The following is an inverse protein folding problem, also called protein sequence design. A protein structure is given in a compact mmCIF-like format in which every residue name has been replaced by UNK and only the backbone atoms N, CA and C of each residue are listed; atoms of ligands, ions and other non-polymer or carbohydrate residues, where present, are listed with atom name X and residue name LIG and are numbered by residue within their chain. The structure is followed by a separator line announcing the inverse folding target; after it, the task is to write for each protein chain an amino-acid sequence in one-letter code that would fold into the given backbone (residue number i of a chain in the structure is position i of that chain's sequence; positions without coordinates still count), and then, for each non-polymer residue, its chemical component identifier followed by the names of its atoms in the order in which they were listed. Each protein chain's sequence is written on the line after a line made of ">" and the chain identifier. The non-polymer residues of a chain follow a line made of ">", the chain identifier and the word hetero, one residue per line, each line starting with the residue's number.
data_IF_235076617872
#
_entry.id   IF_235076617872
#
_cell.length_a   1.000
_cell.length_b   1.000
_cell.length_c   1.000
_cell.angle_alpha   90.00
_cell.angle_beta   90.00
_cell.angle_gamma   90.00
#
_symmetry.space_group_name_H-M   'P 1'
#
loop_
_entity.id
_entity.type
_entity.pdbx_description
1 polymer ?
#
# COMPACT_ATOMS: atom_id res chain seq x y z
N UNK A 1 14.18 6.62 -7.83
CA UNK A 1 14.76 7.46 -8.98
C UNK A 1 13.72 7.15 -10.45
N UNK A 2 13.07 5.66 -10.90
CA UNK A 2 12.47 5.62 -11.91
C UNK A 2 10.97 6.45 -11.61
N UNK A 3 10.31 6.60 -10.82
CA UNK A 3 9.47 7.64 -10.92
C UNK A 3 9.28 8.76 -10.97
N UNK A 4 10.07 9.71 -10.79
CA UNK A 4 10.61 10.92 -11.27
C UNK A 4 11.13 10.86 -12.19
N UNK A 5 11.74 10.17 -13.09
CA UNK A 5 12.32 9.91 -14.33
C UNK A 5 10.92 9.46 -15.54
N UNK A 6 10.05 8.89 -14.84
CA UNK A 6 9.08 8.15 -15.68
C UNK A 6 7.94 9.86 -15.92
N UNK A 7 8.36 11.12 -14.79
CA UNK A 7 7.42 12.18 -14.81
C UNK A 7 7.32 12.74 -16.12
N UNK A 8 8.93 12.63 -17.17
CA UNK A 8 8.90 13.03 -18.14
C UNK A 8 7.69 12.85 -19.45
N UNK A 9 7.17 11.60 -18.80
CA UNK A 9 5.61 10.90 -19.76
C UNK A 9 4.65 11.41 -19.10
N UNK A 10 4.53 12.40 -17.67
CA UNK A 10 3.50 12.78 -17.07
C UNK A 10 1.89 11.69 -17.04
N UNK A 11 2.92 10.31 -16.43
CA UNK A 11 2.17 9.51 -15.88
C UNK A 11 0.89 9.74 -14.25
N UNK A 12 0.20 9.52 -14.23
CA UNK A 12 -0.53 9.57 -12.82
C UNK A 12 0.45 8.60 -11.86
N UNK A 13 1.04 8.97 -11.06
CA UNK A 13 1.69 8.21 -9.94
C UNK A 13 0.48 8.29 -8.45
N UNK A 14 0.87 6.49 -8.00
CA UNK A 14 -0.05 6.50 -6.94
C UNK A 14 1.57 5.29 -6.31
N UNK A 15 1.54 5.27 -5.06
CA UNK A 15 2.78 5.13 -4.81
C UNK A 15 2.36 4.42 -2.94
N UNK A 16 1.88 3.64 -3.17
CA UNK A 16 1.64 2.49 -1.71
C UNK A 16 3.17 2.42 -0.31
N UNK A 17 3.55 3.28 -0.07
CA UNK A 17 4.61 3.13 0.66
C UNK A 17 4.75 2.74 2.24
N UNK A 18 5.20 1.05 2.27
CA UNK A 18 5.39 0.88 3.14
C UNK A 18 6.11 0.46 4.13
N UNK A 19 7.26 1.53 3.92
CA UNK A 19 9.20 1.89 4.64
C UNK A 19 9.08 3.28 4.65
N UNK A 20 8.57 4.27 4.47
CA UNK A 20 8.14 5.96 4.99
C UNK A 20 9.58 5.77 3.61
N UNK A 21 10.01 5.44 2.86
CA UNK A 21 10.77 5.97 2.11
C UNK A 21 10.24 6.93 1.17
N UNK A 22 9.25 7.20 0.42
CA UNK A 22 8.69 7.60 -0.54
C UNK A 22 8.03 9.16 -0.34
N UNK A 23 7.90 9.87 1.18
CA UNK A 23 7.46 10.93 1.02
C UNK A 23 8.51 12.08 0.79
N UNK A 24 9.21 12.32 0.78
CA UNK A 24 10.06 13.49 0.40
C UNK A 24 10.08 13.56 -1.07
N UNK A 25 9.69 12.22 -2.22
CA UNK A 25 10.01 12.28 -3.14
C UNK A 25 8.56 13.05 -3.29
N UNK A 26 6.93 12.27 -3.08
CA UNK A 26 6.02 12.74 -3.52
C UNK A 26 5.80 13.82 -3.40
N UNK A 27 6.62 14.89 -2.08
CA UNK A 27 6.46 15.97 -2.39
C UNK A 27 6.91 17.23 -2.97
N UNK A 28 8.12 16.26 -3.50
CA UNK A 28 9.00 17.20 -4.34
C UNK A 28 8.59 17.07 -5.83
N UNK A 29 7.72 16.12 -5.62
CA UNK A 29 6.78 16.02 -7.44
C UNK A 29 5.36 16.75 -6.76
N UNK A 30 5.55 17.26 -6.08
CA UNK A 30 4.12 17.83 -6.16
C UNK A 30 2.53 17.55 -5.65
N UNK A 31 2.79 16.08 -5.56
CA UNK A 31 1.72 15.13 -4.82
C UNK A 31 1.48 15.69 -3.42
N UNK A 32 0.24 14.52 -3.24
CA UNK A 32 -0.18 14.78 -1.81
C UNK A 32 0.42 13.42 -1.16
N UNK A 33 1.38 13.44 0.11
CA UNK A 33 1.79 12.68 0.59
C UNK A 33 0.48 11.83 1.91
N UNK A 34 -0.15 11.23 2.11
CA UNK A 34 -0.98 10.92 3.24
C UNK A 34 -0.53 9.63 4.13
N UNK A 35 -1.44 9.46 5.69
CA UNK A 35 -1.02 8.59 6.44
C UNK A 35 -2.36 8.01 7.30
N UNK A 36 -3.35 6.99 6.52
CA UNK A 36 -4.40 6.68 6.84
C UNK A 36 -4.32 6.46 8.69
N UNK A 37 -5.34 6.84 9.19
CA UNK A 37 -5.57 6.50 10.35
C UNK A 37 -5.02 7.95 11.63
N UNK A 38 -4.70 8.88 10.62
CA UNK A 38 -3.72 9.83 11.85
C UNK A 38 -5.33 11.29 12.19
N UNK A 39 -5.72 11.03 13.17
CA UNK A 39 -6.69 12.24 13.15
C UNK A 39 -5.97 13.72 13.32
N UNK A 40 -4.44 14.01 12.97
CA UNK A 40 -4.06 15.20 13.40
C UNK A 40 -3.82 15.98 11.71
N UNK A 41 -4.45 15.42 10.76
CA UNK A 41 -3.69 15.25 9.13
C UNK A 41 -4.38 14.42 8.18
N UNK A 42 -4.29 12.83 8.65
CA UNK A 42 -4.46 11.95 7.83
C UNK A 42 -6.00 12.42 7.11
N UNK A 43 -5.88 11.25 5.72
CA UNK A 43 -6.61 11.10 4.83
C UNK A 43 -7.79 10.15 5.51
N UNK A 44 -9.14 10.64 6.82
CA UNK A 44 -9.98 9.99 6.61
C UNK A 44 -10.75 9.08 5.80
N UNK A 45 -10.63 7.72 5.77
CA UNK A 45 -11.53 6.71 5.05
C UNK A 45 -12.71 5.98 5.35
N UNK A 46 -13.86 6.54 4.18
CA UNK A 46 -14.98 5.58 4.70
C UNK A 46 -15.43 4.57 3.26
N UNK A 47 -14.99 2.87 3.67
CA UNK A 47 -15.36 2.15 2.22
C UNK A 47 -17.04 2.48 2.14
N UNK A 48 -17.63 2.53 2.86
CA UNK A 48 -19.41 2.16 3.33
C UNK A 48 -19.87 3.49 2.06
N UNK A 49 -19.00 4.83 1.71
CA UNK A 49 -19.53 5.70 0.59
C UNK A 49 -19.36 5.57 -0.50
N UNK A 50 -18.51 4.40 -1.04
CA UNK A 50 -18.21 3.85 -2.01
C UNK A 50 -19.55 4.08 -2.91
N UNK A 51 -19.49 3.90 -4.55
CA UNK A 51 -20.57 4.51 -4.87
C UNK A 51 -21.44 2.41 -5.03
N UNK A 52 -23.00 2.73 -5.32
CA UNK A 52 -23.75 1.59 -4.86
C UNK A 52 -23.46 0.62 -6.53
N UNK A 53 -22.79 -0.07 -6.77
CA UNK A 53 -22.91 -1.01 -7.74
C UNK A 53 -22.44 -2.40 -7.63
N UNK A 54 -22.53 -2.92 -8.40
CA UNK A 54 -21.97 -4.66 -8.22
C UNK A 54 -20.73 -5.20 -7.41
N UNK A 55 -19.52 -4.71 -8.19
CA UNK A 55 -18.12 -4.25 -7.87
C UNK A 55 -18.53 -4.17 -6.69
N UNK A 56 -18.21 -2.79 -6.24
CA UNK A 56 -18.40 -2.58 -4.54
C UNK A 56 -18.86 -2.84 -4.28
N UNK A 57 -20.37 -3.58 -4.20
CA UNK A 57 -21.14 -4.32 -3.04
C UNK A 57 -20.46 -5.97 -3.03
N UNK A 58 -19.54 -6.33 -4.13
CA UNK A 58 -18.85 -7.77 -3.78
C UNK A 58 -17.48 -7.13 -3.41
N UNK A 59 -16.89 -6.35 -3.63
CA UNK A 59 -15.70 -6.12 -2.59
C UNK A 59 -15.52 -5.85 -1.13
N UNK A 60 -17.24 -5.22 -0.72
CA UNK A 60 -17.31 -4.30 0.52
C UNK A 60 -18.14 -5.91 0.91
N UNK A 61 -18.36 -6.90 0.52
CA UNK A 61 -18.76 -8.12 1.40
C UNK A 61 -17.20 -8.96 2.01
N UNK A 62 -16.59 -8.99 0.57
CA UNK A 62 -15.44 -9.21 1.28
C UNK A 62 -14.30 -8.97 2.40
N UNK A 63 -14.44 -7.38 2.43
CA UNK A 63 -13.92 -6.68 3.23
C UNK A 63 -14.35 -6.44 4.13
N UNK A 64 -15.60 -6.54 4.49
CA UNK A 64 -15.95 -6.68 6.13
C UNK A 64 -15.88 -8.29 6.65
N UNK A 65 -15.90 -9.33 5.57
CA UNK A 65 -14.97 -10.43 6.29
C UNK A 65 -13.75 -10.31 6.84
N UNK A 66 -12.87 -9.14 6.23
CA UNK A 66 -11.66 -9.20 6.70
C UNK A 66 -11.30 -8.39 8.00
N UNK A 67 -12.05 -7.46 8.15
CA UNK A 67 -12.07 -6.99 9.55
C UNK A 67 -12.22 -7.61 10.64
N UNK A 68 -12.91 -8.97 10.33
CA UNK A 68 -12.63 -10.01 11.49
C UNK A 68 -12.28 -11.20 11.08
N UNK A 69 -11.47 -11.74 10.21
CA UNK A 69 -11.33 -13.07 9.46
C UNK A 69 -10.04 -12.53 8.05
N UNK A 70 -8.81 -11.80 9.00
CA UNK A 70 -8.04 -11.61 7.54
C UNK A 70 -7.22 -12.15 6.71
N UNK A 71 -7.34 -13.28 7.36
CA UNK A 71 -6.65 -14.78 6.49
C UNK A 71 -7.77 -15.12 5.46
N UNK A 72 -9.10 -14.79 6.19
CA UNK A 72 -10.48 -15.60 5.37
C UNK A 72 -10.67 -17.09 5.59
N UNK A 73 -10.14 -17.31 6.86
CA UNK A 73 -9.96 -19.03 7.32
C UNK A 73 -11.49 -19.63 7.61
N UNK A 74 -12.56 -18.92 7.94
CA UNK A 74 -13.91 -19.37 8.38
C UNK A 74 -14.61 -18.70 7.38
N UNK A 75 -14.37 -18.56 5.87
CA UNK A 75 -15.49 -17.67 5.11
C UNK A 75 -16.18 -19.31 4.48
N UNK A 76 -17.53 -18.97 4.58
CA UNK A 76 -18.59 -19.97 3.90
C UNK A 76 -19.68 -19.22 3.30
N UNK A 77 -20.34 -19.87 2.48
CA UNK A 77 -21.40 -19.08 1.95
C UNK A 77 -22.51 -18.68 2.72
N UNK A 78 -22.73 -19.01 4.42
CA UNK A 78 -23.97 -18.66 4.93
C UNK A 78 -23.15 -17.03 5.55
N UNK A 79 -22.19 -17.01 5.71
CA UNK A 79 -21.19 -15.42 6.08
C UNK A 79 -21.63 -14.64 4.96
N UNK A 80 -21.20 -15.28 3.92
CA UNK A 80 -20.89 -14.57 2.65
C UNK A 80 -22.57 -13.51 2.39
N UNK A 81 -23.43 -14.35 2.50
CA UNK A 81 -25.19 -14.23 2.14
C UNK A 81 -25.31 -13.19 3.65
N UNK A 82 -25.04 -13.41 4.74
CA UNK A 82 -25.19 -12.39 5.92
C UNK A 82 -24.47 -11.20 5.53
N UNK A 83 -23.48 -11.28 5.26
CA UNK A 83 -22.35 -9.56 4.65
C UNK A 83 -23.28 -8.97 3.76
N UNK A 84 -23.70 -9.47 2.40
CA UNK A 84 -24.81 -9.13 1.77
C UNK A 84 -25.78 -8.87 2.11
N UNK A 85 -26.62 -9.73 2.99
CA UNK A 85 -27.88 -8.86 3.53
C UNK A 85 -27.63 -7.22 4.45
N UNK A 86 -26.47 -7.53 5.30
CA UNK A 86 -26.35 -6.39 5.79
C UNK A 86 -25.55 -5.32 4.65
N UNK A 87 -25.01 -5.67 3.62
CA UNK A 87 -24.63 -4.80 2.47
C UNK A 87 -25.86 -3.76 2.09
N UNK A 88 -26.75 -4.64 1.75
CA UNK A 88 -27.83 -4.37 1.52
C UNK A 88 -28.74 -3.00 2.40
N UNK A 89 -28.99 -3.91 3.72
CA UNK A 89 -29.22 -2.56 4.50
C UNK A 89 -28.38 -1.61 4.44
N UNK A 90 -27.49 -1.33 4.48
CA UNK A 90 -26.83 -0.02 4.76
C UNK A 90 -26.71 0.57 3.86
N UNK A 91 -26.84 0.66 2.48
CA UNK A 91 -26.96 1.02 0.88
C UNK A 91 -28.09 1.48 0.99
N UNK A 92 -29.08 1.50 1.77
CA UNK A 92 -30.45 2.03 2.03
C UNK A 92 -30.41 3.39 2.99
N UNK A 93 -29.50 2.78 3.51
CA UNK A 93 -29.31 4.48 4.81
C UNK A 93 -28.87 5.26 4.69
N UNK A 94 -29.28 6.70 4.31
CA UNK A 94 -28.56 8.12 3.92
C UNK A 94 -26.73 7.86 3.84
N UNK A 95 -25.57 8.57 3.11
CA UNK A 95 -24.85 8.47 2.98
C UNK A 95 -23.96 8.78 4.60
N UNK A 96 -24.69 10.04 5.63
CA UNK A 96 -24.23 9.95 6.64
C UNK A 96 -24.29 9.37 7.77
N UNK A 97 -25.32 8.03 7.54
CA UNK A 97 -25.61 6.84 8.24
C UNK A 97 -24.71 5.67 7.58
N UNK A 98 -23.94 5.62 6.93
CA UNK A 98 -22.98 4.55 6.14
C UNK A 98 -21.69 4.41 6.78
N UNK A 99 -21.50 4.00 7.97
CA UNK A 99 -20.53 4.29 8.73
C UNK A 99 -20.19 2.48 9.69
N UNK A 100 -18.87 2.04 9.94
CA UNK A 100 -19.27 0.69 10.88
C UNK A 100 -19.52 0.51 12.11
N UNK A 101 -19.62 1.64 12.53
CA UNK A 101 -21.04 1.61 13.77
C UNK A 101 -22.45 0.51 13.50
N UNK A 102 -23.10 1.28 12.44
CA UNK A 102 -24.26 0.96 11.78
C UNK A 102 -23.84 -0.21 11.46
N UNK A 103 -23.01 -0.88 11.21
CA UNK A 103 -22.54 -2.17 10.59
C UNK A 103 -22.30 -2.90 11.91
N UNK A 104 -22.16 -2.51 12.97
CA UNK A 104 -22.01 -3.19 14.15
C UNK A 104 -23.54 -3.46 14.68
N UNK A 105 -24.26 -2.45 14.96
CA UNK A 105 -25.38 -2.71 15.06
C UNK A 105 -25.86 -3.80 14.15
N UNK A 106 -25.48 -3.87 13.28
CA UNK A 106 -27.32 -4.84 12.57
C UNK A 106 -26.05 -6.20 12.27
N UNK A 107 -24.93 -6.30 13.20
CA UNK A 107 -24.30 -7.76 13.47
C UNK A 107 -24.97 -8.19 14.42
N UNK A 108 -24.92 -7.31 15.30
CA UNK A 108 -25.37 -7.64 16.88
C UNK A 108 -26.92 -7.89 16.97
N UNK A 109 -27.71 -7.27 15.61
CA UNK A 109 -29.19 -8.50 15.75
C UNK A 109 -28.87 -9.73 15.48
N UNK A 110 -28.11 -9.96 14.84
CA UNK A 110 -27.83 -11.67 14.09
C UNK A 110 -27.13 -12.18 14.97
N UNK A 111 -25.93 -12.05 15.41
CA UNK A 111 -24.73 -12.76 15.62
C UNK A 111 -23.86 -11.60 16.74
N UNK A 112 -24.44 -11.73 18.06
CA UNK A 112 -23.72 -10.82 18.92
C UNK A 112 -22.11 -11.22 19.22
N UNK A 113 -21.58 -12.09 19.01
CA UNK A 113 -20.32 -12.59 19.35
C UNK A 113 -19.25 -11.93 18.04
N UNK A 114 -20.30 -12.02 16.83
CA UNK A 114 -19.49 -11.20 15.78
C UNK A 114 -19.61 -10.07 15.76
N UNK A 115 -20.35 -9.10 16.50
CA UNK A 115 -19.97 -7.49 16.41
C UNK A 115 -18.92 -7.40 17.90
N UNK A 116 -18.61 -8.27 18.79
CA UNK A 116 -17.90 -7.80 19.62
C UNK A 116 -16.27 -8.14 19.08
N UNK A 117 -16.15 -9.16 17.85
CA UNK A 117 -15.44 -9.13 17.03
C UNK A 117 -14.96 -7.86 16.32
N UNK A 118 -16.20 -7.21 15.61
CA UNK A 118 -16.46 -6.11 14.94
C UNK A 118 -16.03 -4.54 15.58
N UNK A 119 -16.46 -4.93 16.62
CA UNK A 119 -16.49 -3.33 17.46
C UNK A 119 -15.17 -2.81 18.05
N UNK A 120 -13.80 -3.98 17.26
CA UNK A 120 -12.52 -2.89 17.32
C UNK A 120 -12.32 -1.72 16.23
N UNK A 121 -13.62 -1.85 15.59
CA UNK A 121 -12.96 -1.22 14.04
C UNK A 121 -13.89 0.15 14.21
N UNK A 122 -14.41 0.33 15.51
CA UNK A 122 -15.41 2.01 15.66
C UNK A 122 -15.49 2.35 17.17
N UNK A 123 -15.85 3.47 17.15
CA UNK A 123 -16.13 3.57 18.70
C UNK A 123 -14.50 4.10 19.52
N UNK A 124 -14.46 3.13 20.36
CA UNK A 124 -13.13 3.23 21.42
C UNK A 124 -11.77 1.54 20.87
N UNK A 125 -12.29 1.37 19.62
CA UNK A 125 -11.79 -0.46 19.60
C UNK A 125 -10.41 0.52 18.75
N UNK A 126 -9.45 -0.44 19.07
CA UNK A 126 -7.81 -0.24 18.27
C UNK A 126 -7.85 0.18 16.66
N UNK A 127 -8.69 0.00 15.99
CA UNK A 127 -8.51 0.38 14.69
C UNK A 127 -9.47 1.49 14.17
N UNK A 128 -10.06 1.91 15.35
CA UNK A 128 -11.60 2.98 15.02
C UNK A 128 -11.17 3.89 13.93
N UNK A 129 -9.67 4.52 13.86
CA UNK A 129 -9.67 5.61 13.07
C UNK A 129 -9.42 5.60 11.72
N UNK A 130 -8.91 3.65 11.46
CA UNK A 130 -9.07 3.74 10.33
C UNK A 130 -10.01 3.69 9.05
N UNK A 131 -11.23 4.05 9.53
CA UNK A 131 -12.39 3.54 8.46
C UNK A 131 -13.66 4.50 8.98
N UNK A 132 -13.70 5.04 10.01
CA UNK A 132 -14.69 5.58 10.74
C UNK A 132 -14.63 7.23 10.06
N UNK A 133 -14.37 7.62 9.00
CA UNK A 133 -14.25 9.07 8.75
C UNK A 133 -15.52 9.44 8.29
N UNK A 134 -16.16 10.40 8.45
CA UNK A 134 -17.50 10.93 8.03
C UNK A 134 -17.55 11.18 6.73
N UNK A 135 -16.53 11.41 5.83
CA UNK A 135 -16.16 11.29 4.69
C UNK A 135 -15.41 10.36 4.30
N UNK A 136 -15.38 10.11 2.99
CA UNK A 136 -13.89 9.54 1.88
C UNK A 136 -13.13 10.18 1.50
N UNK A 137 -12.16 10.63 2.26
CA UNK A 137 -11.04 11.63 1.28
C UNK A 137 -10.17 11.22 0.68
N UNK A 138 -10.15 9.44 0.33
CA UNK A 138 -9.21 9.10 -0.62
C UNK A 138 -9.60 9.62 -1.92
N UNK A 139 -8.76 11.14 -2.37
CA UNK A 139 -8.96 11.72 -3.45
C UNK A 139 -8.16 11.20 -4.79
N UNK A 140 -8.45 10.47 -5.73
CA UNK A 140 -7.50 9.63 -6.76
C UNK A 140 -7.39 10.38 -7.99
N UNK A 141 -7.74 11.66 -7.79
CA UNK A 141 -8.12 12.77 -9.30
C UNK A 141 -6.62 13.31 -9.16
N UNK A 142 -5.92 12.95 -7.55
CA UNK A 142 -4.43 13.84 -8.10
C UNK A 142 -3.34 13.07 -8.97
N UNK A 143 -2.75 13.95 -9.65
CA UNK A 143 -1.62 13.19 -10.74
C UNK A 143 -0.37 12.68 -9.81
N UNK A 144 -0.37 12.54 -8.70
CA UNK A 144 0.71 12.28 -7.58
C UNK A 144 0.04 11.79 -6.27
N UNK A 145 0.35 10.95 -5.33
CA UNK A 145 -0.32 10.38 -4.43
C UNK A 145 0.83 9.21 -4.01
N UNK A 146 0.96 9.49 -2.61
CA UNK A 146 1.74 8.88 -1.86
C UNK A 146 0.93 7.87 -0.35
N UNK A 147 1.00 7.13 0.08
CA UNK A 147 0.31 6.57 1.21
C UNK A 147 1.01 6.06 1.56
N UNK A 148 0.93 6.62 3.24
CA UNK A 148 2.22 5.63 4.19
C UNK A 148 1.20 4.60 4.92
N UNK A 149 1.58 3.50 4.50
CA UNK A 149 1.30 2.23 5.46
C UNK A 149 2.03 1.61 5.99
N UNK A 150 3.46 1.91 6.22
CA UNK A 150 4.11 1.91 7.24
C UNK A 150 3.59 1.66 8.87
N UNK A 151 2.79 2.26 9.18
CA UNK A 151 2.52 1.85 10.69
C UNK A 151 1.48 0.72 10.99
N UNK A 152 1.04 0.02 9.56
CA UNK A 152 0.23 -0.74 10.10
C UNK A 152 0.74 -2.23 9.12
N UNK A 153 2.09 -2.30 8.21
CA UNK A 153 2.41 -3.15 7.63
C UNK A 153 3.18 -4.38 8.23
N UNK A 154 3.35 -4.67 9.67
CA UNK A 154 3.35 -5.38 10.52
C UNK A 154 2.30 -5.98 11.53
N UNK A 155 0.85 -5.32 11.16
CA UNK A 155 -0.35 -5.79 11.70
C UNK A 155 -1.37 -6.47 10.70
N UNK A 156 -1.47 -7.53 10.78
CA UNK A 156 -1.97 -8.02 9.62
C UNK A 156 -3.40 -7.84 9.64
N UNK A 157 -4.13 -7.42 10.46
CA UNK A 157 -5.44 -7.32 10.89
C UNK A 157 -6.11 -5.76 10.29
N UNK A 158 -4.99 -4.88 10.60
CA UNK A 158 -4.77 -3.61 10.05
C UNK A 158 -4.81 -3.50 8.39
N UNK A 159 -3.40 -4.33 8.04
CA UNK A 159 -2.97 -3.94 6.31
C UNK A 159 -3.58 -4.60 5.62
N UNK A 160 -4.16 -6.03 5.55
CA UNK A 160 -5.01 -6.77 5.00
C UNK A 160 -6.22 -5.78 4.57
N UNK A 161 -7.13 -5.48 4.82
CA UNK A 161 -8.39 -4.40 4.92
C UNK A 161 -7.89 -3.34 4.32
N UNK A 162 -7.09 -2.46 5.05
CA UNK A 162 -6.51 -1.50 4.58
C UNK A 162 -5.93 -1.24 3.04
N UNK A 163 -5.15 -2.45 2.52
CA UNK A 163 -4.35 -2.43 1.48
C UNK A 163 -5.54 -2.56 0.59
N UNK A 164 -6.46 -3.97 0.74
CA UNK A 164 -7.34 -4.27 0.06
C UNK A 164 -8.76 -3.08 -0.34
N UNK A 165 -8.48 -1.93 0.62
CA UNK A 165 -9.63 -1.39 -0.30
C UNK A 165 -8.90 0.15 -0.32
N UNK A 166 -7.55 0.16 -0.34
CA UNK A 166 -6.52 1.28 -0.89
C UNK A 166 -6.39 0.77 -2.86
N UNK A 167 -6.46 -0.69 -2.85
CA UNK A 167 -5.98 -1.11 -4.23
C UNK A 167 -7.15 -1.05 -5.31
N UNK A 168 -8.31 -1.41 -4.13
CA UNK A 168 -9.67 -1.61 -5.07
C UNK A 168 -10.10 -0.36 -5.51
N UNK A 169 -9.64 0.85 -4.67
CA UNK A 169 -10.41 2.56 -4.60
C UNK A 169 -9.36 2.65 -6.27
N UNK A 170 -7.88 2.27 -5.98
CA UNK A 170 -7.17 2.91 -7.42
C UNK A 170 -7.21 2.08 -8.62
N UNK A 171 -7.80 0.56 -8.38
CA UNK A 171 -8.65 0.07 -9.61
C UNK A 171 -9.60 0.18 -10.11
N UNK A 172 -10.19 0.61 -9.64
CA UNK A 172 -12.14 1.66 -9.80
C UNK A 172 -11.82 2.87 -10.60
N UNK A 173 -10.27 3.46 -10.47
CA UNK A 173 -10.18 5.22 -11.08
C UNK A 173 -9.48 4.91 -12.31
N UNK A 174 -8.70 3.51 -12.47
CA UNK A 174 -8.03 3.44 -13.65
C UNK A 174 -9.25 3.64 -14.81
N UNK A 175 -8.63 4.39 -15.81
CA UNK A 175 -9.53 5.16 -16.98
C UNK A 175 -9.06 4.94 -18.25
N UNK A 176 -7.50 4.21 -18.40
CA UNK A 176 -6.63 4.03 -19.53
C UNK A 176 -5.87 5.21 -19.70
N UNK A 177 -5.54 6.27 -18.91
CA UNK A 177 -4.66 7.05 -18.62
C UNK A 177 -3.33 6.73 -18.23
N UNK A 178 -2.02 7.09 -19.00
CA UNK A 178 -1.08 6.53 -18.65
C UNK A 178 -0.78 6.47 -16.64
N UNK A 179 -0.28 5.62 -16.03
CA UNK A 179 -0.50 5.22 -15.14
C UNK A 179 0.34 4.61 -14.33
N UNK A 180 1.25 4.75 -13.13
CA UNK A 180 2.75 4.29 -12.70
C UNK A 180 1.51 3.74 -11.05
N UNK A 181 1.70 2.49 -10.65
CA UNK A 181 1.41 1.76 -9.26
C UNK A 181 2.60 1.64 -8.71
N UNK A 182 2.91 2.07 -7.44
CA UNK A 182 4.16 1.33 -7.04
C UNK A 182 3.79 0.97 -6.18
N UNK A 183 4.20 -0.38 -5.17
CA UNK A 183 3.61 -0.87 -4.26
C UNK A 183 4.54 -1.28 -3.59
N UNK A 184 5.32 -0.81 -2.46
CA UNK A 184 6.23 -1.47 -1.35
C UNK A 184 6.24 -2.37 -1.07
N UNK A 185 6.86 -3.79 -0.56
CA UNK A 185 6.52 -4.39 0.26
C UNK A 185 5.38 -5.32 -0.34
N UNK A 186 4.91 -5.32 -1.45
CA UNK A 186 4.03 -5.97 -2.48
C UNK A 186 2.95 -7.40 -2.03
N UNK A 187 4.05 -8.06 -1.55
CA UNK A 187 4.07 -9.29 -1.22
C UNK A 187 2.83 -9.04 -0.24
N UNK A 188 3.16 -8.47 0.85
CA UNK A 188 2.56 -8.13 2.23
C UNK A 188 0.97 -7.35 1.83
N UNK A 189 1.20 -6.53 1.03
CA UNK A 189 -0.05 -5.31 0.68
C UNK A 189 -1.41 -6.64 -0.31
N UNK A 190 -0.86 -7.63 -1.21
CA UNK A 190 -1.14 -8.55 -2.26
C UNK A 190 -1.83 -9.71 -1.27
N UNK A 191 -1.02 -10.08 -0.24
CA UNK A 191 -1.58 -11.53 0.20
C UNK A 191 -2.34 -11.63 1.47
N UNK A 192 -3.64 -11.53 0.62
CA UNK A 192 -4.94 -11.50 1.00
C UNK A 192 -6.35 -11.73 0.29
N UNK A 193 -6.75 -12.32 0.74
CA UNK A 193 -8.07 -13.40 0.12
C UNK A 193 -8.85 -12.55 -0.71
N UNK A 194 -8.82 -11.50 -1.73
CA UNK A 194 -8.93 -10.39 -2.24
C UNK A 194 -8.36 -10.66 -3.59
N UNK A 195 -7.15 -9.99 -3.62
CA UNK A 195 -6.27 -10.40 -4.67
C UNK A 195 -5.55 -11.37 -4.36
N UNK A 196 -4.82 -11.64 -3.51
CA UNK A 196 -3.42 -13.01 -3.73
C UNK A 196 -4.62 -14.34 -4.38
N UNK A 197 -5.91 -14.94 -4.71
CA UNK A 197 -6.58 -15.38 -5.77
C UNK A 197 -6.54 -14.99 -6.79
N UNK A 198 -6.32 -14.11 -7.26
CA UNK A 198 -6.87 -13.10 -8.34
C UNK A 198 -5.42 -12.00 -9.03
N UNK A 199 -3.99 -12.22 -8.47
CA UNK A 199 -3.39 -11.22 -8.58
C UNK A 199 -2.71 -11.08 -10.17
N UNK A 200 -2.90 -12.64 -10.17
CA UNK A 200 -2.66 -12.53 -12.00
C UNK A 200 -3.47 -11.82 -13.08
N UNK A 201 -4.87 -12.08 -12.75
CA UNK A 201 -5.85 -11.26 -13.41
C UNK A 201 -5.82 -9.67 -12.93
N UNK A 202 -5.57 -9.61 -11.88
CA UNK A 202 -5.57 -8.04 -11.29
C UNK A 202 -4.20 -7.29 -12.16
N UNK A 203 -3.06 -8.02 -12.23
CA UNK A 203 -1.78 -7.42 -13.10
C UNK A 203 -2.27 -7.46 -14.50
N UNK A 204 -3.14 -8.47 -15.42
CA UNK A 204 -3.23 -8.02 -16.44
C UNK A 204 -4.15 -7.37 -16.78
N UNK A 205 -4.99 -6.95 -15.48
CA UNK A 205 -6.00 -5.89 -15.92
C UNK A 205 -5.09 -4.55 -15.86
N UNK A 206 -4.58 -4.36 -15.00
CA UNK A 206 -3.59 -3.43 -15.05
C UNK A 206 -2.90 -2.91 -16.38
N UNK A 207 -2.22 -3.93 -16.94
CA UNK A 207 -1.83 -3.65 -18.24
C UNK A 207 -2.70 -2.93 -19.30
N UNK A 208 -3.95 -3.84 -19.50
CA UNK A 208 -5.16 -3.22 -20.44
C UNK A 208 -5.64 -1.36 -19.80
N UNK A 209 -5.80 -1.65 -18.89
CA UNK A 209 -5.86 0.04 -18.39
C UNK A 209 -4.44 1.06 -18.39
N UNK A 210 -3.67 0.67 -19.48
CA UNK A 210 -2.25 1.44 -19.74
C UNK A 210 -1.40 2.02 -18.15
N UNK A 211 -1.73 1.24 -17.07
CA UNK A 211 -0.89 1.12 -16.21
C UNK A 211 0.61 0.28 -15.68
N UNK A 212 1.84 1.18 -15.40
CA UNK A 212 2.48 0.33 -15.40
C UNK A 212 2.69 -0.11 -13.84
N UNK A 213 2.90 -1.27 -13.46
CA UNK A 213 2.80 -1.52 -11.74
C UNK A 213 4.46 -2.16 -11.29
N UNK A 214 5.05 -1.24 -10.13
CA UNK A 214 6.05 -1.55 -9.75
C UNK A 214 5.87 -2.10 -8.43
N UNK A 215 6.62 -3.81 -8.05
CA UNK A 215 6.82 -4.41 -6.75
C UNK A 215 7.91 -4.03 -6.35
N UNK A 216 8.19 -3.57 -5.51
CA UNK A 216 9.38 -3.38 -4.70
C UNK A 216 9.28 -4.62 -3.16
N UNK A 217 10.69 -4.99 -3.01
CA UNK A 217 10.91 -5.86 -1.81
C UNK A 217 12.48 -5.74 -1.36
N UNK A 218 12.64 -5.15 0.27
CA UNK A 218 13.72 -4.97 0.54
C UNK A 218 14.01 -6.68 1.48
N UNK A 219 13.35 -7.08 2.03
CA UNK A 219 12.82 -8.71 2.72
C UNK A 219 13.04 -10.14 1.70
N UNK A 220 13.39 -10.41 1.22
CA UNK A 220 13.48 -11.27 -0.40
C UNK A 220 13.47 -12.50 0.49
N UNK A 221 13.76 -12.90 1.58
CA UNK A 221 13.69 -13.94 2.46
C UNK A 221 12.06 -14.38 2.56
N UNK A 222 11.28 -13.30 3.13
CA UNK A 222 10.06 -13.10 3.19
C UNK A 222 8.97 -13.28 2.18
N UNK A 223 9.58 -12.32 1.07
CA UNK A 223 8.44 -12.53 -0.48
C UNK A 223 9.18 -13.73 -0.67
N UNK A 224 10.47 -14.25 -0.52
CA UNK A 224 9.97 -15.73 -0.92
C UNK A 224 9.75 -17.05 -0.08
N UNK A 225 8.96 -16.66 0.95
CA UNK A 225 7.96 -17.83 1.46
C UNK A 225 6.78 -17.26 1.19
N UNK A 226 6.37 -16.26 1.14
CA UNK A 226 4.80 -16.29 0.13
C UNK A 226 4.40 -17.00 -0.55
N UNK A 227 3.26 -17.85 -1.08
CA UNK A 227 2.63 -18.45 -1.58
C UNK A 227 2.04 -17.66 -2.94
N UNK A 228 2.12 -16.06 -2.65
CA UNK A 228 1.65 -15.13 -3.51
C UNK A 228 2.78 -14.87 -4.64
N UNK A 229 4.08 -15.18 -3.77
CA UNK A 229 5.03 -14.75 -5.03
C UNK A 229 4.96 -15.80 -6.32
N UNK A 230 4.65 -16.85 -6.23
CA UNK A 230 4.65 -17.73 -7.34
C UNK A 230 3.72 -17.20 -8.06
N UNK A 231 2.48 -16.53 -8.07
CA UNK A 231 1.47 -16.26 -8.74
C UNK A 231 2.08 -14.75 -9.59
N UNK A 232 2.53 -14.08 -9.09
CA UNK A 232 3.47 -12.71 -9.37
C UNK A 232 4.89 -12.79 -10.14
N UNK A 233 5.45 -13.93 -9.54
CA UNK A 233 6.71 -14.10 -10.40
C UNK A 233 6.44 -14.11 -12.23
N UNK A 234 5.96 -14.77 -13.00
CA UNK A 234 5.67 -14.89 -13.72
C UNK A 234 4.82 -14.02 -14.83
N UNK A 235 4.48 -13.16 -13.86
CA UNK A 235 3.94 -11.90 -14.31
C UNK A 235 4.82 -10.85 -14.77
N UNK A 236 6.11 -10.69 -14.28
CA UNK A 236 7.43 -9.67 -14.29
C UNK A 236 7.72 -9.59 -15.60
N UNK A 237 7.57 -8.59 -16.26
CA UNK A 237 8.31 -8.59 -17.43
C UNK A 237 9.68 -7.98 -17.35
N UNK A 238 9.71 -7.30 -16.47
CA UNK A 238 11.21 -6.65 -16.14
C UNK A 238 11.81 -6.80 -14.59
N UNK A 239 13.18 -7.58 -14.54
CA UNK A 239 13.28 -7.35 -12.86
C UNK A 239 14.40 -6.46 -12.43
N UNK A 240 14.53 -5.94 -11.37
CA UNK A 240 15.85 -4.76 -11.23
C UNK A 240 16.11 -5.77 -9.91
N UNK A 241 17.57 -6.31 -9.98
CA UNK A 241 17.99 -6.87 -8.83
C UNK A 241 19.43 -6.23 -8.26
N UNK A 242 19.63 -5.41 -6.89
CA UNK A 242 20.20 -4.43 -6.72
C UNK A 242 21.06 -5.12 -5.51
N UNK A 243 22.81 -4.75 -5.49
CA UNK A 243 23.01 -5.76 -4.86
C UNK A 243 22.51 -6.03 -3.36
N UNK A 244 22.96 -7.48 -3.01
CA UNK A 244 22.39 -7.92 -1.66
C UNK A 244 23.53 -8.50 -0.88
N UNK A 245 23.64 -8.38 0.56
CA UNK A 245 25.18 -8.55 1.31
C UNK A 245 24.86 -9.80 1.62
N UNK A 246 23.79 -10.48 1.20
CA UNK A 246 23.86 -11.85 2.04
C UNK A 246 22.82 -12.69 0.89
N UNK A 247 22.97 -12.71 -0.31
CA UNK A 247 21.64 -13.16 -1.36
C UNK A 247 21.78 -14.71 -0.99
N UNK A 248 20.77 -15.40 -0.98
CA UNK A 248 19.81 -16.42 -0.32
C UNK A 248 19.93 -17.52 -1.82
N UNK A 249 19.38 -19.06 -1.71
CA UNK A 249 18.85 -19.64 -2.63
C UNK A 249 17.41 -19.07 -3.08
N UNK A 250 16.67 -17.97 -2.76
CA UNK A 250 15.81 -18.02 -3.17
C UNK A 250 15.51 -16.98 -4.28
N UNK A 251 16.70 -16.15 -4.55
CA UNK A 251 16.67 -15.60 -5.56
C UNK A 251 16.62 -16.78 -6.90
N UNK A 252 17.36 -17.94 -6.88
CA UNK A 252 17.28 -18.76 -7.83
C UNK A 252 16.16 -19.15 -7.90
N UNK A 253 15.70 -19.61 -6.48
CA UNK A 253 14.09 -20.62 -6.42
C UNK A 253 12.74 -20.20 -6.62
N UNK A 254 12.62 -18.69 -6.43
CA UNK A 254 11.83 -18.21 -6.39
C UNK A 254 11.63 -16.81 -7.25
N UNK A 255 12.94 -16.32 -7.15
CA UNK A 255 12.83 -14.42 -8.62
C UNK A 255 13.82 -15.37 -9.57
N UNK A 256 13.45 -16.43 -9.95
CA UNK A 256 13.95 -17.09 -11.57
C UNK A 256 16.00 -16.38 -11.72
N UNK A 257 16.26 -15.85 -10.93
CA UNK A 257 17.54 -15.95 -11.46
C UNK A 257 18.56 -16.96 -11.56
N UNK A 258 19.14 -17.70 -12.60
CA UNK A 258 20.18 -18.32 -12.88
C UNK A 258 20.93 -18.49 -12.10
N UNK A 259 22.13 -19.81 -11.77
CA UNK A 259 23.16 -19.79 -11.44
C UNK A 259 24.38 -19.00 -11.98
N UNK A 260 24.33 -18.41 -12.79
CA UNK A 260 25.34 -17.41 -13.23
C UNK A 260 25.14 -15.86 -13.11
N UNK A 261 23.47 -15.65 -13.06
CA UNK A 261 23.27 -14.36 -13.15
C UNK A 261 23.24 -14.07 -11.16
N UNK A 262 22.86 -14.92 -10.49
CA UNK A 262 23.49 -15.44 -9.00
C UNK A 262 24.83 -15.08 -8.87
N UNK A 263 25.67 -15.51 -9.23
CA UNK A 263 26.94 -15.26 -9.37
C UNK A 263 27.33 -14.17 -9.52
N UNK A 264 26.92 -12.97 -10.66
CA UNK A 264 26.68 -11.42 -10.63
C UNK A 264 26.67 -10.37 -9.76
N UNK A 265 25.14 -10.92 -9.23
CA UNK A 265 24.29 -10.64 -8.18
C UNK A 265 25.43 -10.51 -7.00
N UNK A 266 26.16 -11.90 -6.74
CA UNK A 266 26.74 -12.01 -5.08
C UNK A 266 28.38 -10.99 -5.50
N UNK A 267 28.72 -10.85 -6.68
CA UNK A 267 29.77 -10.70 -6.53
C UNK A 267 29.60 -8.65 -6.55
N UNK A 268 28.82 -8.07 -6.75
CA UNK A 268 27.89 -6.53 -6.82
C UNK A 268 29.00 -5.57 -5.33
N UNK A 269 29.14 -4.58 -5.79
CA UNK A 269 29.04 -3.57 -4.56
C UNK A 269 27.77 -2.83 -4.48
N UNK A 270 27.20 -2.51 -4.00
CA UNK A 270 26.49 -1.20 -3.16
C UNK A 270 27.19 0.11 -3.64
N UNK A 271 28.43 0.26 -3.44
CA UNK A 271 28.67 1.81 -3.66
C UNK A 271 29.21 2.09 -5.06
N UNK A 272 28.81 0.91 -5.70
CA UNK A 272 29.08 0.84 -7.68
C UNK A 272 28.13 0.76 -8.19
N UNK A 273 26.83 1.27 -7.50
CA UNK A 273 25.64 1.70 -7.94
C UNK A 273 25.29 0.39 -9.26
N UNK A 274 25.52 -0.82 -9.53
CA UNK A 274 25.65 -1.90 -10.27
C UNK A 274 24.25 -2.24 -9.98
N UNK A 275 23.83 -2.91 -11.41
CA UNK A 275 22.65 -3.94 -10.79
C UNK A 275 22.19 -4.66 -11.78
N UNK A 276 21.61 -5.80 -11.91
CA UNK A 276 20.83 -6.75 -13.07
C UNK A 276 19.91 -6.51 -13.53
N UNK A 277 19.60 -5.89 -14.92
CA UNK A 277 18.60 -5.91 -15.25
C UNK A 277 18.09 -7.03 -16.13
N UNK A 278 16.99 -8.00 -15.76
CA UNK A 278 16.34 -8.99 -17.04
C UNK A 278 15.58 -8.71 -17.10
N UNK A 279 14.88 -9.54 -18.59
CA UNK A 279 14.19 -9.16 -19.21
C UNK A 279 13.78 -10.82 -19.93
N UNK A 280 12.90 -11.30 -19.67
CA UNK A 280 12.88 -12.43 -19.91
C UNK A 280 13.92 -13.33 -19.93
N UNK A 281 14.94 -13.70 -20.95
CA UNK A 281 16.12 -14.50 -20.82
C UNK A 281 17.07 -13.62 -20.91
N UNK A 282 16.96 -12.66 -21.61
CA UNK A 282 18.17 -11.99 -21.64
C UNK A 282 18.27 -10.82 -20.01
N UNK A 283 19.76 -10.45 -19.48
CA UNK A 283 20.15 -10.32 -18.79
C UNK A 283 21.14 -9.01 -18.59
N UNK A 284 21.74 -7.96 -18.42
CA UNK A 284 22.45 -6.87 -18.25
C UNK A 284 22.96 -6.29 -17.06
N UNK A 285 24.08 -6.66 -16.73
CA UNK A 285 25.10 -5.89 -15.72
C UNK A 285 25.01 -3.85 -16.42
N UNK A 286 24.25 -3.29 -15.47
CA UNK A 286 24.31 -2.18 -15.78
C UNK A 286 24.80 -1.10 -14.36
N UNK A 287 25.05 -0.18 -14.77
CA UNK A 287 25.77 1.04 -13.13
C UNK A 287 24.66 2.12 -13.88
N UNK A 288 24.18 2.60 -12.68
CA UNK A 288 23.35 3.97 -12.58
C UNK A 288 24.17 5.20 -12.09
N UNK A 289 24.76 5.47 -13.31
CA UNK A 289 24.89 6.99 -13.41
C UNK A 289 24.39 7.94 -12.59
N UNK A 290 24.55 8.56 -11.46
CA UNK A 290 23.72 9.70 -10.94
C UNK A 290 24.97 10.66 -10.75
N UNK A 291 25.98 11.21 -11.58
CA UNK A 291 27.19 12.16 -11.61
C UNK A 291 26.42 13.32 -12.76
N UNK A 292 26.76 14.64 -11.26
CA UNK A 292 25.96 15.76 -11.29
C UNK A 292 24.45 15.68 -10.89
N UNK A 293 24.05 15.00 -10.23
CA UNK A 293 22.72 14.80 -9.78
C UNK A 293 23.47 15.18 -8.27
N UNK A 294 23.99 15.60 -7.52
CA UNK A 294 24.58 15.92 -5.91
C UNK A 294 23.25 16.29 -5.25
N UNK A 295 22.81 17.40 -5.66
CA UNK A 295 21.70 18.45 -5.28
C UNK A 295 20.86 18.12 -5.09
N UNK A 296 20.04 16.98 -6.15
CA UNK A 296 18.58 15.85 -5.89
C UNK A 296 18.94 14.68 -4.77
N UNK A 297 20.29 14.29 -5.03
CA UNK A 297 20.80 12.31 -4.56
C UNK A 297 19.55 12.65 -2.86
N UNK A 298 19.77 13.09 -1.95
CA UNK A 298 18.94 13.26 -0.85
C UNK A 298 17.85 12.62 -0.77
N UNK A 299 16.89 13.49 -2.24
CA UNK A 299 15.72 13.13 -2.52
C UNK A 299 15.01 11.98 -3.11
N UNK A 300 16.18 11.50 -3.50
CA UNK A 300 16.19 9.84 -4.55
C UNK A 300 16.02 8.82 -3.39
N UNK A 301 17.11 9.24 -2.53
CA UNK A 301 17.40 8.11 -1.58
C UNK A 301 16.57 7.72 -0.89
N UNK A 302 15.47 8.97 -0.27
CA UNK A 302 14.42 8.57 0.86
C UNK A 302 14.37 8.54 1.90
N UNK A 303 16.13 8.90 2.42
CA UNK A 303 16.83 9.04 3.52
C UNK A 303 16.01 10.44 3.86
N UNK A 304 15.55 10.55 4.70
CA UNK A 304 15.12 11.20 5.92
C UNK A 304 16.05 12.04 6.48
N UNK A 305 16.78 12.94 5.68
CA UNK A 305 17.08 14.05 6.28
C UNK A 305 16.78 14.13 7.55
N UNK A 306 16.89 13.99 8.90
CA UNK A 306 16.28 14.40 10.10
C UNK A 306 16.48 16.41 10.22
N UNK A 307 15.69 17.11 9.36
CA UNK A 307 15.38 18.38 9.48
C UNK A 307 14.11 18.72 10.72
N UNK A 308 15.43 18.56 11.61
CA UNK A 308 14.34 19.20 12.56
C UNK A 308 13.78 20.07 12.39
N UNK A 309 12.20 20.21 12.59
CA UNK A 309 11.39 20.91 12.30
C UNK A 309 11.21 21.85 13.32
N UNK A 310 12.31 23.10 13.23
CA UNK A 310 11.72 24.55 13.85
C UNK A 310 10.64 24.66 14.27
N UNK A 311 10.07 23.74 15.49
CA UNK A 311 9.01 24.04 15.90
C UNK A 311 8.93 25.18 16.63
N UNK A 312 8.46 26.68 16.25
CA UNK A 312 8.87 28.02 16.34
C UNK A 312 7.43 28.44 17.81
N UNK A 313 8.69 28.02 19.08
CA UNK A 313 8.33 28.44 20.06
C UNK A 313 8.79 29.98 20.25
N UNK A 314 7.79 30.89 20.69
CA UNK A 314 8.93 32.40 20.93
C UNK A 314 9.24 32.03 22.28
N UNK A 315 10.24 32.72 22.41
CA UNK A 315 11.45 32.53 23.61
C UNK A 315 10.19 32.91 24.76
N UNK A 316 10.25 32.70 25.84
CA UNK A 316 9.41 32.07 27.08
C UNK A 316 10.25 33.55 28.13
N UNK A 317 8.84 34.43 28.24
CA UNK A 317 9.58 35.76 29.13
C UNK A 317 10.22 34.90 30.20
N UNK A 318 11.48 35.80 30.32
CA UNK A 318 12.54 36.05 31.66
C UNK A 318 11.69 36.30 32.87
N UNK A 319 10.97 35.64 33.97
CA UNK A 319 10.85 36.21 34.96
C UNK A 319 12.16 36.80 35.58
N UNK A 320 11.97 37.74 36.22
CA UNK A 320 12.50 38.65 36.87
C UNK A 320 12.30 38.41 38.31
N UNK A 321 14.05 37.70 38.79
CA UNK A 321 13.79 37.23 40.50
C UNK A 321 15.08 38.51 41.09
N UNK A 322 14.26 38.93 41.84
CA UNK A 322 15.04 40.43 42.29
C UNK A 322 15.68 39.20 43.52
N UNK A 323 17.07 39.93 43.92
CA UNK A 323 17.53 39.76 45.15
C UNK A 323 17.35 38.46 46.25
N UNK A 324 18.56 38.61 47.06
CA UNK A 324 18.96 37.92 48.06
C UNK A 324 20.98 37.50 48.22
#
# INVERSE_FOLDING_TARGET
>A
FIAAQARKYQPRLWYVDALRGAGQLINTLGGTYVQPGNPRGGMGFNPLLMEDNNPNREFLTLWLIMLIDPHGANVNDATIQGFKGIIDQIYKLPPEHRNLQSIGQALGAQNPALAEKFSQWYGSGKYANLFTAPEDALTLETDTLGIDVSAYINDVNAIVPLASYILHRMTNQLDGRKSMLVLDEAWRLLDNPIFGPRVQHWLEYLRTQNTACFLTTEDVDDAGQRQISKAIMPQLATQIYLPHPYPDSAYINVFGLTEEEFGYLSMMNAEERHFLLKRGNETIVAELDLGGLDDIIGVLSGQSSDTVMDDGMPPLPTMGGATG
#
